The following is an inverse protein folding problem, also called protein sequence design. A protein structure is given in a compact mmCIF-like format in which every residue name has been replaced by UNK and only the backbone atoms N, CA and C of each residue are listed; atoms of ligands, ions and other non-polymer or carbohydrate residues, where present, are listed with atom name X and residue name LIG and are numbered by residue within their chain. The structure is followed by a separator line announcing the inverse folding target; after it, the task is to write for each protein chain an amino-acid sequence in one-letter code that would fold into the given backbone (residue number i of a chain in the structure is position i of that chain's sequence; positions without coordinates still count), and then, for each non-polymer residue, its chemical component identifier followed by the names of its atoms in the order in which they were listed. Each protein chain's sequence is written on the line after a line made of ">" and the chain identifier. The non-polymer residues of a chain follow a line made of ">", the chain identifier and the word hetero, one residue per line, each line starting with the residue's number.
data_IF_151961252480
#
_entry.id   IF_151961252480
#
_cell.length_a   1.000
_cell.length_b   1.000
_cell.length_c   1.000
_cell.angle_alpha   90.00
_cell.angle_beta   90.00
_cell.angle_gamma   90.00
#
_symmetry.space_group_name_H-M   'P 1'
#
loop_
_entity.id
_entity.type
_entity.pdbx_description
1 polymer ?
#
# COMPACT_ATOMS: atom_id res chain seq x y z
N UNK A 1 0.29 0.93 -13.43
CA UNK A 1 0.02 2.04 -13.58
C UNK A 1 0.53 3.33 -13.50
N UNK A 2 0.20 4.39 -14.74
CA UNK A 2 1.11 5.36 -14.90
C UNK A 2 -0.13 6.56 -14.07
N UNK A 3 0.37 7.37 -13.00
CA UNK A 3 -0.82 8.55 -12.54
C UNK A 3 0.23 9.73 -11.95
N UNK A 4 -0.06 11.06 -12.74
CA UNK A 4 0.01 12.61 -12.21
C UNK A 4 1.47 12.56 -13.32
N UNK A 5 1.03 12.90 -14.35
CA UNK A 5 2.12 13.66 -15.39
C UNK A 5 2.36 15.29 -14.95
N UNK A 6 3.33 15.70 -15.10
CA UNK A 6 3.72 16.89 -14.78
C UNK A 6 4.79 17.46 -15.51
N UNK A 7 4.59 18.39 -16.43
CA UNK A 7 5.53 19.28 -17.48
C UNK A 7 6.21 20.70 -16.72
N UNK A 8 7.68 20.54 -16.40
CA UNK A 8 7.86 21.77 -16.74
C UNK A 8 8.71 22.35 -17.69
N UNK A 9 8.06 23.78 -18.36
CA UNK A 9 8.64 24.24 -19.09
C UNK A 9 9.84 25.59 -19.04
N UNK A 10 11.06 25.29 -20.04
CA UNK A 10 11.86 26.01 -20.50
C UNK A 10 11.34 27.52 -20.05
N UNK A 11 12.40 28.53 -20.02
CA UNK A 11 12.59 29.87 -20.66
C UNK A 11 11.77 30.20 -22.03
N UNK A 12 12.33 29.29 -22.67
CA UNK A 12 11.56 29.45 -24.40
C UNK A 12 10.15 28.59 -24.05
N UNK A 13 9.79 28.06 -23.30
CA UNK A 13 8.43 27.36 -23.39
C UNK A 13 8.16 25.98 -23.73
N UNK A 14 9.35 25.29 -23.89
CA UNK A 14 9.49 24.24 -24.13
C UNK A 14 9.74 23.25 -23.16
N UNK A 15 8.99 21.92 -23.35
CA UNK A 15 9.30 20.46 -22.16
C UNK A 15 10.42 20.55 -22.02
N UNK A 16 10.68 20.97 -20.83
CA UNK A 16 12.19 20.71 -20.18
C UNK A 16 12.40 19.42 -19.35
N UNK A 17 11.68 19.35 -18.71
CA UNK A 17 10.88 18.23 -18.09
C UNK A 17 9.80 17.55 -17.76
N UNK A 18 9.75 16.45 -17.90
CA UNK A 18 8.26 15.48 -17.63
C UNK A 18 8.43 14.81 -16.63
N UNK A 19 7.16 14.78 -15.47
CA UNK A 19 7.51 14.10 -14.18
C UNK A 19 6.39 13.03 -14.35
N UNK A 20 6.51 11.90 -14.42
CA UNK A 20 5.36 10.61 -14.36
C UNK A 20 5.71 9.58 -12.78
N UNK A 21 4.74 9.01 -12.42
CA UNK A 21 4.41 8.47 -11.55
C UNK A 21 4.21 7.07 -12.42
N UNK A 22 4.84 6.19 -11.38
CA UNK A 22 5.11 4.75 -11.54
C UNK A 22 4.61 3.46 -10.30
N UNK A 23 3.65 2.66 -10.91
CA UNK A 23 3.13 2.04 -9.77
C UNK A 23 4.34 0.46 -10.00
N UNK A 24 4.99 -0.16 -9.32
CA UNK A 24 5.59 -1.32 -9.37
C UNK A 24 4.43 -2.44 -8.02
N UNK A 25 4.16 -2.95 -8.76
CA UNK A 25 3.71 -4.47 -8.27
C UNK A 25 4.52 -6.26 -8.25
N UNK A 26 4.25 -6.22 -6.84
CA UNK A 26 5.36 -7.80 -7.07
C UNK A 26 4.23 -9.15 -6.12
N UNK A 27 4.61 -10.16 -6.46
CA UNK A 27 3.62 -11.19 -6.54
C UNK A 27 3.89 -11.19 -4.53
N UNK A 28 2.87 -11.61 -3.98
CA UNK A 28 3.49 -12.00 -2.05
C UNK A 28 4.48 -13.34 -1.91
N UNK A 29 5.00 -13.14 -1.06
CA UNK A 29 6.18 -14.12 -0.22
C UNK A 29 5.16 -14.51 1.00
N UNK A 30 5.11 -15.68 1.25
CA UNK A 30 5.05 -16.45 2.30
C UNK A 30 5.96 -16.37 3.59
N UNK A 31 7.11 -15.36 3.24
CA UNK A 31 8.10 -15.01 4.06
C UNK A 31 8.65 -13.45 3.79
N UNK A 32 7.88 -12.71 4.78
CA UNK A 32 8.11 -11.50 5.20
C UNK A 32 9.58 -11.35 4.99
N UNK A 33 10.87 -11.53 5.64
CA UNK A 33 12.20 -11.05 5.09
C UNK A 33 12.75 -11.09 3.31
N UNK A 34 11.91 -12.04 3.18
CA UNK A 34 12.13 -12.29 1.53
C UNK A 34 11.86 -11.12 0.85
N UNK A 35 10.39 -11.13 1.36
CA UNK A 35 9.32 -9.33 0.62
C UNK A 35 10.23 -8.22 1.03
N UNK A 36 10.91 -8.02 2.13
CA UNK A 36 11.62 -6.65 2.51
C UNK A 36 12.97 -7.03 1.69
N UNK A 37 13.33 -7.76 1.70
CA UNK A 37 14.42 -7.97 0.57
C UNK A 37 14.24 -7.53 -0.81
N UNK A 38 13.53 -8.25 -1.78
CA UNK A 38 13.04 -7.92 -2.39
C UNK A 38 12.89 -6.64 -3.15
N UNK A 39 11.75 -5.41 -1.73
CA UNK A 39 11.42 -4.09 -1.90
C UNK A 39 12.61 -3.43 -2.22
N UNK A 40 13.81 -3.81 -1.19
CA UNK A 40 15.33 -2.94 -0.88
C UNK A 40 15.62 -3.14 -2.53
N UNK A 41 16.03 -4.59 -3.29
CA UNK A 41 16.95 -4.82 -3.87
C UNK A 41 16.26 -4.09 -5.17
N UNK A 42 14.52 -3.84 -5.37
CA UNK A 42 13.73 -3.30 -6.35
C UNK A 42 13.63 -1.64 -6.50
N UNK A 43 14.17 -1.30 -5.14
CA UNK A 43 14.51 0.08 -5.13
C UNK A 43 15.70 0.49 -5.92
N UNK A 44 17.19 -0.58 -5.47
CA UNK A 44 18.46 -0.06 -5.99
C UNK A 44 18.28 -0.55 -7.51
N UNK A 45 17.88 -1.45 -7.93
CA UNK A 45 17.56 -1.79 -9.84
C UNK A 45 16.67 -0.79 -10.33
N UNK A 46 15.96 -0.09 -9.73
CA UNK A 46 15.10 1.02 -10.78
C UNK A 46 15.42 2.07 -10.56
N UNK A 47 16.59 2.39 -9.88
CA UNK A 47 17.33 3.21 -10.08
C UNK A 47 18.57 3.57 -10.69
N UNK A 48 19.25 1.60 -10.89
CA UNK A 48 19.86 2.11 -11.81
C UNK A 48 19.67 1.82 -12.98
N UNK A 49 18.39 1.15 -13.25
CA UNK A 49 18.16 0.71 -14.80
C UNK A 49 17.49 2.07 -15.28
N UNK A 50 16.56 3.50 -14.51
CA UNK A 50 16.77 4.22 -15.30
C UNK A 50 17.78 5.52 -15.88
N UNK A 51 18.75 5.49 -14.34
CA UNK A 51 19.79 6.18 -14.56
C UNK A 51 20.77 5.90 -15.98
N UNK A 52 21.12 4.60 -15.88
CA UNK A 52 21.09 3.84 -17.49
C UNK A 52 20.58 4.39 -18.89
N UNK A 53 19.41 4.84 -18.67
CA UNK A 53 18.84 5.58 -19.81
C UNK A 53 17.70 6.58 -19.25
N UNK A 54 19.15 7.29 -18.77
CA UNK A 54 19.38 8.86 -18.97
C UNK A 54 18.12 9.66 -17.66
N UNK A 55 17.73 9.17 -17.64
CA UNK A 55 16.15 9.37 -16.37
C UNK A 55 16.50 9.14 -14.89
N UNK A 56 16.29 9.99 -14.01
CA UNK A 56 15.90 10.41 -12.27
C UNK A 56 14.55 9.68 -11.84
N UNK A 57 15.27 9.03 -10.77
CA UNK A 57 13.81 8.31 -10.11
C UNK A 57 13.72 8.75 -8.69
N UNK A 58 12.65 9.09 -7.84
CA UNK A 58 12.55 9.43 -6.61
C UNK A 58 11.57 8.45 -6.15
N UNK A 59 12.17 8.21 -4.66
CA UNK A 59 11.07 7.17 -3.84
C UNK A 59 10.30 8.52 -2.93
N UNK A 60 10.85 9.73 -2.55
CA UNK A 60 10.07 10.12 -1.92
C UNK A 60 8.76 10.25 -2.07
N UNK A 61 8.13 10.52 -0.23
CA UNK A 61 6.24 10.38 -0.22
C UNK A 61 5.52 11.64 -1.21
N UNK A 62 6.02 12.42 -1.22
CA UNK A 62 5.46 13.86 -2.06
C UNK A 62 6.21 14.76 -2.49
N UNK A 63 7.06 14.02 -4.10
CA UNK A 63 8.10 14.93 -4.76
C UNK A 63 7.21 16.08 -5.36
N UNK A 64 5.80 16.33 -6.17
CA UNK A 64 5.76 17.00 -6.17
C UNK A 64 4.06 17.52 -5.79
N UNK A 65 4.31 18.80 -5.10
CA UNK A 65 3.27 19.46 -4.68
C UNK A 65 2.20 19.82 -5.63
N UNK A 66 0.65 19.47 -4.81
CA UNK A 66 -0.37 19.58 -5.80
C UNK A 66 -1.20 18.49 -6.21
N UNK A 67 -0.16 17.43 -6.28
CA UNK A 67 -0.31 16.10 -7.16
C UNK A 67 -0.57 15.06 -6.18
N UNK A 68 -0.98 13.90 -6.46
CA UNK A 68 -0.96 12.78 -5.25
C UNK A 68 0.64 12.12 -5.03
N UNK A 69 0.80 11.39 -3.86
CA UNK A 69 2.57 11.56 -3.81
C UNK A 69 2.65 10.04 -3.96
N UNK A 70 3.42 9.30 -3.66
CA UNK A 70 4.13 8.04 -3.73
C UNK A 70 4.04 7.36 -2.27
N UNK A 71 3.14 6.31 -2.28
CA UNK A 71 2.98 5.76 -0.97
C UNK A 71 3.72 3.62 -1.13
N UNK A 72 3.87 3.27 -0.41
CA UNK A 72 3.87 2.00 -0.03
C UNK A 72 3.47 1.00 0.54
N UNK A 73 2.21 0.70 -0.40
CA UNK A 73 0.77 -0.06 0.26
C UNK A 73 1.32 -1.51 0.73
N UNK A 74 1.35 -1.82 2.25
CA UNK A 74 2.20 -2.89 2.22
C UNK A 74 0.65 -4.19 2.37
N UNK A 75 0.46 -5.29 1.86
CA UNK A 75 -0.49 -5.99 2.18
C UNK A 75 0.14 -7.43 2.87
N UNK A 76 -1.14 -7.34 3.47
CA UNK A 76 -0.97 -8.22 4.71
C UNK A 76 -1.41 -9.69 4.79
N UNK A 77 -1.67 -11.27 4.67
CA UNK A 77 -2.48 -11.64 5.33
C UNK A 77 -1.99 -13.24 6.25
N UNK A 78 -2.81 -13.78 7.13
CA UNK A 78 -2.34 -14.93 7.84
C UNK A 78 -3.06 -16.14 7.42
N UNK A 79 -1.93 -16.78 7.20
CA UNK A 79 -2.38 -18.57 6.38
C UNK A 79 -2.20 -19.44 7.92
N UNK A 80 -3.60 -20.46 8.17
CA UNK A 80 -2.76 -21.47 9.31
C UNK A 80 -2.81 -22.65 7.76
N UNK A 81 -1.92 -23.51 8.45
CA UNK A 81 -1.85 -24.87 8.23
C UNK A 81 -2.68 -26.18 9.12
N UNK A 82 -3.61 -26.35 9.08
CA UNK A 82 -4.16 -27.63 9.63
C UNK A 82 -3.46 -28.34 9.98
N UNK A 83 -4.22 -29.44 10.57
CA UNK A 83 -3.45 -30.86 11.34
C UNK A 83 -3.78 -31.97 9.23
N UNK A 84 -4.64 -31.75 9.04
CA UNK A 84 -4.93 -32.56 8.06
C UNK A 84 -4.34 -32.02 6.33
N UNK A 85 -3.61 -31.11 7.06
CA UNK A 85 -2.39 -30.28 5.56
C UNK A 85 -3.17 -29.19 5.11
N UNK A 86 -4.49 -28.97 4.86
CA UNK A 86 -5.21 -28.01 4.35
C UNK A 86 -4.72 -26.69 4.64
N UNK A 87 -4.40 -25.20 3.99
CA UNK A 87 -4.25 -24.16 3.92
C UNK A 87 -5.53 -23.63 4.38
N UNK A 88 -5.51 -22.62 5.46
CA UNK A 88 -7.21 -21.82 5.52
C UNK A 88 -6.03 -20.35 5.69
N UNK A 89 -6.71 -19.40 5.16
CA UNK A 89 -6.56 -18.14 5.58
C UNK A 89 -7.54 -18.16 6.82
N UNK A 90 -6.78 -17.31 7.54
CA UNK A 90 -7.57 -16.82 9.04
C UNK A 90 -8.39 -15.49 9.15
N UNK A 91 -8.08 -14.46 8.11
CA UNK A 91 -8.72 -13.91 8.05
C UNK A 91 -10.17 -13.41 7.40
N UNK A 92 -9.87 -15.22 6.19
CA UNK A 92 -11.79 -14.88 5.76
C UNK A 92 -12.87 -15.50 6.89
N UNK A 93 -13.87 -15.17 6.41
CA UNK A 93 -14.70 -15.67 7.50
C UNK A 93 -15.01 -17.00 6.34
N UNK A 94 -16.28 -17.87 7.01
CA UNK A 94 -16.89 -18.54 6.68
C UNK A 94 -17.55 -18.77 5.29
N UNK A 95 -18.27 -17.89 5.62
CA UNK A 95 -19.32 -17.25 4.23
C UNK A 95 -18.95 -16.22 4.21
N UNK A 96 -18.11 -15.79 2.75
CA UNK A 96 -17.85 -14.66 2.39
C UNK A 96 -18.87 -13.79 1.38
N UNK A 97 -20.21 -14.41 1.84
CA UNK A 97 -21.24 -13.24 1.41
C UNK A 97 -21.85 -12.60 2.81
N UNK A 98 -21.74 -13.34 3.65
CA UNK A 98 -22.23 -12.96 4.47
C UNK A 98 -21.53 -11.97 6.06
N UNK A 99 -20.72 -12.02 5.98
CA UNK A 99 -19.66 -11.55 6.85
C UNK A 99 -18.32 -10.80 5.72
N UNK A 100 -17.72 -9.46 6.10
CA UNK A 100 -16.62 -9.12 5.50
C UNK A 100 -15.35 -9.91 6.09
N UNK A 101 -15.03 -10.31 7.22
CA UNK A 101 -13.84 -10.69 7.75
C UNK A 101 -14.18 -11.55 8.95
N UNK A 102 -13.10 -12.65 9.27
CA UNK A 102 -13.59 -13.33 10.41
C UNK A 102 -13.47 -12.72 11.61
N UNK A 103 -13.68 -13.14 12.83
CA UNK A 103 -13.48 -12.32 14.10
C UNK A 103 -11.95 -12.24 14.40
N UNK A 104 -10.91 -13.48 13.84
CA UNK A 104 -9.49 -12.80 13.91
C UNK A 104 -9.24 -11.82 12.82
N UNK A 105 -9.64 -11.75 11.54
CA UNK A 105 -9.02 -10.80 10.80
C UNK A 105 -10.24 -9.26 11.72
N UNK A 106 -11.31 -8.96 12.04
CA UNK A 106 -11.66 -8.14 12.50
C UNK A 106 -10.78 -7.64 13.97
N UNK A 107 -10.20 -8.42 14.85
CA UNK A 107 -9.68 -8.53 15.44
C UNK A 107 -8.12 -7.93 15.28
N UNK A 108 -7.77 -8.38 14.49
CA UNK A 108 -6.04 -7.66 13.76
C UNK A 108 -6.36 -6.39 13.20
N UNK A 109 -7.07 -6.15 12.13
CA UNK A 109 -7.34 -4.61 11.85
C UNK A 109 -7.77 -3.72 13.08
N UNK A 110 -8.13 -4.13 14.07
CA UNK A 110 -8.33 -3.33 15.38
C UNK A 110 -7.28 -3.07 16.12
N UNK A 111 -6.72 -4.46 16.34
CA UNK A 111 -5.30 -4.06 16.62
C UNK A 111 -4.25 -3.02 16.08
N UNK A 112 -4.45 -2.84 14.77
CA UNK A 112 -3.60 -2.34 13.71
C UNK A 112 -4.42 -0.75 14.09
N UNK A 113 -5.64 -0.78 14.05
CA UNK A 113 -5.63 0.76 14.55
C UNK A 113 -5.50 1.38 15.90
N UNK A 114 -6.17 0.26 16.48
CA UNK A 114 -5.65 0.86 18.16
C UNK A 114 -3.99 1.09 18.20
N UNK A 115 -2.91 0.75 18.00
CA UNK A 115 -1.46 0.54 18.03
C UNK A 115 -0.89 1.38 16.59
N UNK A 116 -1.68 2.19 15.82
CA UNK A 116 -0.80 2.65 14.51
C UNK A 116 0.11 3.93 15.36
N UNK A 117 -0.25 5.05 16.27
CA UNK A 117 0.31 6.14 16.93
C UNK A 117 1.58 5.39 17.22
N UNK A 118 2.13 4.16 17.59
CA UNK A 118 3.36 3.89 17.76
C UNK A 118 3.80 3.35 16.88
N UNK A 119 3.02 2.69 15.55
CA UNK A 119 3.81 2.27 14.24
C UNK A 119 4.14 3.47 13.54
N UNK A 120 3.48 4.45 13.31
CA UNK A 120 3.44 5.65 12.17
C UNK A 120 4.82 5.99 12.14
N UNK A 121 5.64 6.43 13.15
CA UNK A 121 7.04 7.10 13.09
C UNK A 121 7.98 6.15 12.05
N UNK A 122 8.07 4.48 12.00
CA UNK A 122 8.39 3.91 11.81
C UNK A 122 7.88 3.78 9.83
N UNK A 123 6.69 3.78 9.78
CA UNK A 123 6.50 3.75 8.29
C UNK A 123 6.08 5.02 7.49
N UNK A 124 5.92 6.08 8.55
CA UNK A 124 5.96 7.71 7.92
C UNK A 124 6.83 8.55 8.54
N UNK A 125 8.01 7.80 7.82
CA UNK A 125 9.50 8.68 8.89
C UNK A 125 10.06 9.55 8.29
N UNK A 126 9.52 10.16 7.41
CA UNK A 126 10.18 11.26 6.63
C UNK A 126 9.02 12.54 6.59
N UNK A 127 9.46 13.69 6.64
CA UNK A 127 8.35 14.83 6.66
C UNK A 127 7.67 14.92 5.52
N UNK A 128 7.86 14.85 4.60
CA UNK A 128 7.69 14.81 3.35
C UNK A 128 6.11 13.71 3.24
N UNK A 129 6.34 12.91 3.73
CA UNK A 129 5.61 11.79 4.50
C UNK A 129 3.68 12.18 4.77
N UNK A 130 4.28 13.25 6.13
CA UNK A 130 3.14 13.90 5.91
C UNK A 130 3.01 15.14 5.32
N UNK A 131 3.32 15.47 4.50
CA UNK A 131 2.59 16.18 3.05
C UNK A 131 1.67 15.26 2.72
N UNK A 132 2.01 14.03 2.15
CA UNK A 132 1.67 13.17 1.32
C UNK A 132 -0.14 12.73 2.39
N UNK A 133 -0.14 12.53 2.94
CA UNK A 133 -0.69 12.15 4.07
C UNK A 133 -2.19 12.86 4.47
N UNK A 134 -2.48 14.04 3.15
CA UNK A 134 -3.68 14.95 3.08
C UNK A 134 -4.77 14.62 2.66
N UNK A 135 -5.70 15.44 2.89
CA UNK A 135 -7.40 15.62 1.96
C UNK A 135 -6.90 15.75 0.86
N UNK A 136 -8.07 14.85 -0.26
CA UNK A 136 -7.58 15.03 -1.76
C UNK A 136 -6.49 14.23 -2.33
N UNK A 137 -5.61 13.37 -2.13
CA UNK A 137 -4.94 12.95 -3.04
C UNK A 137 -4.97 11.31 -2.41
N UNK A 138 -6.50 10.75 -2.48
CA UNK A 138 -6.04 9.37 -1.80
C UNK A 138 -5.21 8.84 -1.50
N UNK A 139 -4.51 9.11 -0.07
CA UNK A 139 -4.27 8.98 0.90
C UNK A 139 -4.67 9.26 2.28
N UNK A 140 -4.38 8.00 3.07
CA UNK A 140 -5.11 8.17 4.35
C UNK A 140 -4.54 9.62 4.80
N UNK A 141 -6.18 9.87 5.65
CA UNK A 141 -5.70 11.38 6.09
C UNK A 141 -6.55 10.92 7.87
N UNK A 142 -6.83 9.68 8.17
CA UNK A 142 -7.41 9.30 9.62
C UNK A 142 -6.99 8.18 9.89
N UNK A 143 -7.47 7.54 11.34
CA UNK A 143 -6.69 6.33 11.78
C UNK A 143 -8.42 5.51 11.61
N UNK A 144 -8.67 5.28 10.36
CA UNK A 144 -9.98 5.11 10.45
C UNK A 144 -9.75 3.49 9.11
N UNK A 145 -11.02 2.24 9.37
CA UNK A 145 -11.43 1.33 8.09
C UNK A 145 -12.45 1.43 7.47
N UNK A 146 -12.14 1.21 6.48
CA UNK A 146 -13.82 0.65 5.99
C UNK A 146 -14.15 -0.50 5.54
N UNK A 147 -15.39 -1.59 5.82
CA UNK A 147 -14.99 -2.85 5.17
C UNK A 147 -16.09 -3.27 4.16
N UNK A 148 -16.73 -1.75 3.90
CA UNK A 148 -17.97 -1.89 3.04
C UNK A 148 -19.20 -1.75 3.48
N UNK A 149 -20.19 -1.40 2.69
CA UNK A 149 -22.09 -1.36 3.09
C UNK A 149 -22.56 -2.93 3.82
N UNK A 150 -22.37 -3.83 2.51
CA UNK A 150 -22.22 -5.16 2.43
C UNK A 150 -21.32 -5.56 2.10
N UNK A 151 -21.01 -7.28 2.59
CA UNK A 151 -20.11 -8.07 2.52
C UNK A 151 -19.72 -8.35 1.07
N UNK A 152 -20.37 -8.84 -0.13
CA UNK A 152 -20.62 -8.55 -1.32
C UNK A 152 -19.82 -6.87 -1.86
N UNK A 153 -20.15 -6.07 -1.08
CA UNK A 153 -19.86 -4.81 -1.97
C UNK A 153 -18.31 -4.20 -0.93
N UNK A 154 -16.67 -4.95 -1.09
CA UNK A 154 -16.12 -4.32 -0.43
C UNK A 154 -15.65 -2.75 -0.26
N UNK A 155 -15.49 -2.00 0.49
CA UNK A 155 -15.06 -0.55 0.30
C UNK A 155 -14.12 -0.10 -0.63
N UNK A 156 -13.95 0.80 -1.64
CA UNK A 156 -13.24 0.55 -2.40
C UNK A 156 -12.63 2.44 -2.17
N UNK A 157 -13.07 2.97 -0.56
CA UNK A 157 -12.46 3.88 -0.06
C UNK A 157 -10.77 4.03 -0.12
N UNK A 158 -10.18 4.74 -0.87
CA UNK A 158 -8.57 4.99 -0.62
C UNK A 158 -7.66 5.80 0.57
N UNK A 159 -9.07 6.88 0.63
CA UNK A 159 -8.63 7.44 2.01
C UNK A 159 -8.46 7.05 4.03
N UNK A 160 -8.99 5.17 3.44
CA UNK A 160 -8.68 5.10 5.04
C UNK A 160 -7.50 4.74 5.36
N UNK A 161 -6.79 3.97 6.31
CA UNK A 161 -5.58 4.13 6.92
C UNK A 161 -5.46 2.58 6.59
N UNK A 162 -6.23 1.42 6.79
CA UNK A 162 -6.08 0.15 6.23
C UNK A 162 -7.64 -0.57 5.71
N UNK A 163 -7.10 -1.01 4.34
CA UNK A 163 -8.50 -1.54 3.65
C UNK A 163 -8.46 -3.15 3.93
N UNK A 164 -9.52 -3.19 3.51
CA UNK A 164 -9.74 -4.91 3.39
C UNK A 164 -10.30 -5.17 1.66
N UNK A 165 -8.98 -5.79 1.28
CA UNK A 165 -9.20 -7.02 0.40
C UNK A 165 -9.17 -8.02 -0.03
N UNK A 166 -10.40 -8.24 -0.37
CA UNK A 166 -11.21 -9.69 -0.94
C UNK A 166 -11.75 -9.71 -2.12
N UNK A 167 -12.48 -11.13 -2.29
CA UNK A 167 -12.52 -11.89 -3.27
C UNK A 167 -13.70 -12.92 -2.68
N UNK A 168 -15.14 -12.74 -3.32
CA UNK A 168 -15.94 -13.35 -2.64
C UNK A 168 -15.69 -14.75 -3.25
N UNK A 169 -15.21 -15.31 -4.18
CA UNK A 169 -14.69 -16.83 -5.19
C UNK A 169 -14.27 -16.98 -4.78
N UNK A 170 -13.03 -16.20 -4.11
CA UNK A 170 -11.44 -17.07 -3.23
C UNK A 170 -11.35 -16.61 -1.91
N UNK A 171 -11.48 -16.92 -0.98
CA UNK A 171 -11.09 -16.85 0.28
C UNK A 171 -9.81 -16.50 0.68
N UNK A 172 -8.77 -17.46 -0.17
CA UNK A 172 -7.43 -17.46 -0.20
C UNK A 172 -7.38 -16.15 -0.45
N UNK A 173 -7.20 -15.14 -1.24
CA UNK A 173 -7.31 -13.89 -1.49
C UNK A 173 -7.64 -12.33 -0.55
N UNK A 174 -8.19 -13.11 0.71
CA UNK A 174 -8.50 -11.86 1.66
C UNK A 174 -7.68 -11.42 2.27
N UNK A 175 -7.03 -10.07 2.44
CA UNK A 175 -6.02 -9.57 3.03
C UNK A 175 -5.95 -8.31 3.82
N UNK A 176 -5.12 -7.52 4.28
CA UNK A 176 -5.50 -6.37 4.89
C UNK A 176 -4.17 -5.42 3.61
N UNK A 177 -4.38 -4.28 3.44
CA UNK A 177 -3.94 -3.04 3.04
C UNK A 177 -3.56 -2.08 3.83
N UNK A 178 -2.53 -1.82 4.31
CA UNK A 178 -2.00 -0.72 4.84
C UNK A 178 -1.52 0.18 4.09
N UNK A 179 -2.19 1.79 3.94
CA UNK A 179 -1.96 2.51 2.78
C UNK A 179 -1.50 3.93 3.50
N UNK A 180 -0.99 3.72 4.76
CA UNK A 180 0.19 4.88 4.73
C UNK A 180 1.54 5.07 4.80
N UNK A 181 2.17 3.45 4.51
CA UNK A 181 3.80 3.53 4.51
C UNK A 181 4.24 4.39 3.19
N UNK A 182 4.96 5.08 3.47
CA UNK A 182 6.31 5.59 2.26
C UNK A 182 7.16 4.81 1.75
N UNK A 183 7.26 4.95 0.54
CA UNK A 183 8.38 4.35 -0.38
C UNK A 183 9.83 4.18 -0.05
N UNK A 184 10.17 5.15 1.41
CA UNK A 184 11.04 4.98 2.62
C UNK A 184 11.00 4.44 3.49
N UNK A 185 10.31 3.48 3.52
CA UNK A 185 9.74 2.85 4.90
C UNK A 185 11.05 1.37 5.02
N UNK A 186 11.44 1.70 6.14
CA UNK A 186 12.20 0.58 6.40
C UNK A 186 11.33 -0.72 6.68
N UNK A 187 11.48 -2.07 5.66
CA UNK A 187 10.68 -2.90 5.72
C UNK A 187 10.89 -4.24 6.31
N UNK A 188 11.96 -4.03 7.29
CA UNK A 188 12.31 -4.67 8.07
C UNK A 188 11.83 -4.31 9.57
#
# INVERSE_FOLDING_TARGET
>A
EVGGVKAKLDEDGHEAVVLEQLEIDWKFSNNPLQTADNELQARIIVREVFRENGLDVTFNAKPIIGVAGSGEHTHFGVMAKLKSGKLVNLFSPEDMRKESASSLGIGAIMGLLKHYEAINPFISSTTDSLNRLKPGFEAPVCIVTSLGTDPSEPSRNRTILCGLIRDIDNPMATRYELRSPNPYTNTY
#
